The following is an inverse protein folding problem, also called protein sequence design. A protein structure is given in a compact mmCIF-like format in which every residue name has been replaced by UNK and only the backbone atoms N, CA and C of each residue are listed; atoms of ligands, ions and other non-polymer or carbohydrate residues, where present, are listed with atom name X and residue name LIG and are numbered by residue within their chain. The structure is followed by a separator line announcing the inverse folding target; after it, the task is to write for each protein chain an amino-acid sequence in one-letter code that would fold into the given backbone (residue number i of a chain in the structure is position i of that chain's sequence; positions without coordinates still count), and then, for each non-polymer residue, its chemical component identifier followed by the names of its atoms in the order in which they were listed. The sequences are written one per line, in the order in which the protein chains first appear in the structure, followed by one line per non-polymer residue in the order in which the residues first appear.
data_IF_898249433745
#
_entry.id   IF_898249433745
#
_cell.length_a   1.000
_cell.length_b   1.000
_cell.length_c   1.000
_cell.angle_alpha   90.00
_cell.angle_beta   90.00
_cell.angle_gamma   90.00
#
_symmetry.space_group_name_H-M   'P 1'
#
loop_
_entity.id
_entity.type
_entity.pdbx_description
1 polymer ?
#
# COMPACT_ATOMS: atom_id res chain seq x y z
N UNK A 1 -4.47 36.02 18.15
CA UNK A 1 -5.85 35.88 17.65
C UNK A 1 -6.68 35.48 16.60
N UNK A 2 -6.48 36.71 15.84
CA UNK A 2 -7.15 37.57 14.89
C UNK A 2 -6.76 36.19 13.62
N UNK A 3 -5.80 36.16 13.41
CA UNK A 3 -4.94 35.40 12.35
C UNK A 3 -5.59 33.93 12.43
N UNK A 4 -5.80 33.34 13.92
CA UNK A 4 -6.50 31.83 13.66
C UNK A 4 -7.46 32.02 13.14
N UNK A 5 -8.57 32.86 13.16
CA UNK A 5 -9.98 33.02 13.15
C UNK A 5 -9.97 33.46 11.64
N UNK A 6 -9.11 34.19 11.19
CA UNK A 6 -9.35 34.29 9.30
C UNK A 6 -8.58 33.41 8.79
N UNK A 7 -7.29 32.43 9.37
CA UNK A 7 -7.38 31.41 8.42
C UNK A 7 -8.50 30.35 8.55
N UNK A 8 -9.07 30.04 9.75
CA UNK A 8 -10.48 28.84 9.48
C UNK A 8 -11.06 29.49 8.81
N UNK A 9 -11.56 30.49 9.10
CA UNK A 9 -12.51 31.32 7.56
C UNK A 9 -11.78 31.39 6.25
N UNK A 10 -11.16 31.31 5.51
CA UNK A 10 -10.10 31.04 4.77
C UNK A 10 -10.31 29.20 4.22
N UNK A 11 -10.10 28.81 4.87
CA UNK A 11 -9.87 27.28 4.97
C UNK A 11 -11.32 26.73 4.77
N UNK A 12 -12.42 27.40 5.95
CA UNK A 12 -13.79 26.71 5.48
C UNK A 12 -14.35 27.28 4.36
N UNK A 13 -14.03 28.23 3.54
CA UNK A 13 -14.55 29.12 2.35
C UNK A 13 -13.44 28.18 0.99
N UNK A 14 -12.36 27.50 1.06
CA UNK A 14 -11.70 26.98 0.32
C UNK A 14 -12.47 25.53 -0.38
N UNK A 15 -12.87 24.93 1.16
CA UNK A 15 -12.97 23.62 1.10
C UNK A 15 -14.94 23.45 0.59
N UNK A 16 -15.69 24.93 0.96
CA UNK A 16 -16.80 24.74 0.62
C UNK A 16 -16.92 24.92 -1.36
N UNK A 17 -15.70 26.29 -1.73
CA UNK A 17 -15.80 26.07 -2.97
C UNK A 17 -15.61 24.75 -3.60
N UNK A 18 -14.26 24.31 -3.60
CA UNK A 18 -14.02 23.15 -4.00
C UNK A 18 -14.99 21.89 -3.81
N UNK A 19 -15.72 21.86 -2.91
CA UNK A 19 -16.59 20.94 -2.55
C UNK A 19 -18.24 21.27 -4.06
N UNK A 20 -18.40 22.84 -4.07
CA UNK A 20 -19.76 22.70 -5.34
C UNK A 20 -18.86 22.58 -6.67
N UNK A 21 -17.58 23.14 -6.90
CA UNK A 21 -16.60 22.30 -8.31
C UNK A 21 -17.20 20.87 -8.45
N UNK A 22 -16.97 20.45 -7.49
CA UNK A 22 -16.98 19.32 -7.61
C UNK A 22 -18.26 18.33 -7.51
N UNK A 23 -19.27 18.79 -7.37
CA UNK A 23 -20.44 18.73 -7.64
C UNK A 23 -20.89 19.19 -8.86
N UNK A 24 -20.76 20.08 -9.42
CA UNK A 24 -20.99 20.32 -10.64
C UNK A 24 -20.60 19.76 -11.79
N UNK A 25 -18.84 19.26 -11.59
CA UNK A 25 -17.92 18.30 -12.40
C UNK A 25 -18.39 17.06 -12.15
N UNK A 26 -19.46 16.22 -11.09
CA UNK A 26 -19.45 15.01 -11.02
C UNK A 26 -21.56 15.24 -11.78
N UNK A 27 -21.77 15.95 -11.93
CA UNK A 27 -22.82 15.81 -13.01
C UNK A 27 -22.24 15.75 -13.98
N UNK A 28 -21.29 15.95 -14.70
CA UNK A 28 -21.00 14.83 -15.92
C UNK A 28 -20.21 13.84 -15.84
N UNK A 29 -20.92 12.35 -16.47
CA UNK A 29 -20.45 11.28 -16.67
C UNK A 29 -19.08 10.59 -16.81
N UNK A 30 -18.83 11.43 -17.58
CA UNK A 30 -17.26 11.40 -18.24
C UNK A 30 -16.41 11.75 -17.49
N UNK A 31 -16.31 12.46 -16.98
CA UNK A 31 -15.10 13.03 -15.68
C UNK A 31 -15.32 12.14 -14.30
N UNK A 32 -16.90 11.83 -13.99
CA UNK A 32 -17.15 10.46 -12.72
C UNK A 32 -16.32 9.68 -13.22
N UNK A 33 -16.61 8.97 -14.30
CA UNK A 33 -15.58 7.52 -14.88
C UNK A 33 -14.32 7.47 -14.86
N UNK A 34 -13.87 8.89 -15.21
CA UNK A 34 -12.32 9.09 -15.49
C UNK A 34 -11.90 9.16 -13.81
N UNK A 35 -12.89 9.61 -12.84
CA UNK A 35 -12.17 9.67 -11.42
C UNK A 35 -12.25 8.35 -11.31
N UNK A 36 -12.87 7.45 -11.44
CA UNK A 36 -13.78 5.97 -10.88
C UNK A 36 -12.75 5.46 -11.59
N UNK A 37 -12.12 5.76 -12.63
CA UNK A 37 -10.60 4.89 -13.48
C UNK A 37 -9.23 5.39 -13.01
N UNK A 38 -8.80 6.47 -12.56
CA UNK A 38 -7.62 7.04 -11.73
C UNK A 38 -7.79 5.93 -10.31
N UNK A 39 -8.99 6.06 -9.69
CA UNK A 39 -8.78 5.70 -8.33
C UNK A 39 -9.00 3.59 -8.88
N UNK A 40 -9.16 2.93 -9.62
CA UNK A 40 -9.27 1.86 -9.50
C UNK A 40 -7.26 1.65 -10.40
N UNK A 41 -6.92 2.58 -11.32
CA UNK A 41 -5.55 2.74 -11.27
C UNK A 41 -4.83 2.95 -9.96
N UNK A 42 -5.10 3.51 -9.38
CA UNK A 42 -4.27 3.82 -8.01
C UNK A 42 -4.26 2.64 -7.35
N UNK A 43 -5.21 1.92 -6.91
CA UNK A 43 -5.50 0.72 -6.53
C UNK A 43 -4.77 -0.51 -7.02
N UNK A 44 -4.57 -1.14 -8.22
CA UNK A 44 -3.73 -1.25 -8.64
C UNK A 44 -2.32 -1.03 -8.48
N UNK A 45 -1.88 -0.45 -9.33
CA UNK A 45 -0.74 0.62 -9.07
C UNK A 45 0.23 0.31 -7.49
N UNK A 46 -0.71 0.88 -6.62
CA UNK A 46 -0.43 0.03 -5.60
C UNK A 46 -0.21 -0.90 -4.88
N UNK A 47 -1.24 -2.00 -5.41
CA UNK A 47 -0.61 -3.47 -5.72
C UNK A 47 0.32 -3.81 -6.35
N UNK A 48 0.54 -3.55 -7.41
CA UNK A 48 1.73 -3.76 -8.56
C UNK A 48 2.86 -3.46 -7.63
N UNK A 49 3.46 -2.02 -7.25
CA UNK A 49 4.31 -1.74 -6.58
C UNK A 49 4.76 -2.02 -5.03
N UNK A 50 3.83 -2.54 -4.36
CA UNK A 50 4.06 -3.24 -3.48
C UNK A 50 4.33 -4.30 -3.16
N UNK A 51 3.80 -4.91 -4.11
CA UNK A 51 4.77 -6.68 -4.60
C UNK A 51 5.65 -6.53 -5.15
N UNK A 52 6.42 -6.01 -5.75
CA UNK A 52 7.18 -5.59 -6.77
C UNK A 52 8.58 -5.33 -5.62
N UNK A 53 8.26 -4.47 -4.88
CA UNK A 53 9.44 -3.56 -4.09
C UNK A 53 9.21 -4.83 -2.66
N UNK A 54 8.66 -5.84 -2.32
CA UNK A 54 8.32 -6.13 -0.98
C UNK A 54 9.42 -7.90 -1.51
N UNK A 55 9.11 -8.19 -2.94
CA UNK A 55 9.89 -9.25 -3.49
C UNK A 55 11.69 -8.47 -3.67
N UNK A 56 12.10 -7.59 -3.69
CA UNK A 56 13.07 -6.73 -4.26
C UNK A 56 13.93 -6.82 -2.50
N UNK A 57 13.11 -6.24 -1.45
CA UNK A 57 13.20 -6.55 -0.30
C UNK A 57 13.73 -7.80 0.19
N UNK A 58 12.77 -8.66 -0.32
CA UNK A 58 12.93 -9.88 0.73
C UNK A 58 14.10 -10.59 -0.17
N UNK A 59 14.41 -10.53 -1.29
CA UNK A 59 15.90 -11.15 -2.27
C UNK A 59 17.06 -9.92 -1.39
N UNK A 60 17.23 -8.81 -1.12
CA UNK A 60 17.92 -8.28 -0.47
C UNK A 60 18.12 -8.81 0.99
N UNK A 61 17.04 -9.33 1.74
CA UNK A 61 17.57 -10.08 2.83
C UNK A 61 18.13 -11.48 3.05
N UNK A 62 18.05 -11.87 2.03
CA UNK A 62 18.43 -13.45 2.09
C UNK A 62 18.70 -14.27 0.79
N UNK A 63 18.97 -13.40 -0.31
CA UNK A 63 18.68 -14.20 -1.70
C UNK A 63 17.49 -14.36 -1.88
N UNK A 64 17.66 -15.68 -2.43
CA UNK A 64 16.78 -16.86 -3.18
C UNK A 64 16.29 -17.27 -2.02
N UNK A 65 16.42 -17.69 -0.84
CA UNK A 65 15.89 -18.04 0.31
C UNK A 65 14.95 -16.58 1.11
N UNK A 66 15.17 -15.61 1.13
CA UNK A 66 14.13 -14.79 1.57
C UNK A 66 13.34 -14.40 0.03
N UNK A 67 13.74 -14.69 -0.65
CA UNK A 67 12.30 -14.68 -1.72
C UNK A 67 11.40 -16.24 -1.83
N UNK A 68 11.80 -17.00 -1.86
CA UNK A 68 11.17 -18.31 -1.81
C UNK A 68 10.17 -18.06 -0.31
N UNK A 69 10.86 -17.35 0.73
CA UNK A 69 9.42 -17.47 1.82
C UNK A 69 9.15 -16.72 1.96
N UNK A 70 9.22 -15.48 1.31
CA UNK A 70 7.69 -14.39 1.01
C UNK A 70 6.94 -14.30 0.30
N UNK A 71 7.49 -15.17 -1.11
CA UNK A 71 6.39 -15.77 -2.02
C UNK A 71 5.54 -16.91 -1.43
N UNK A 72 6.19 -17.73 -0.72
CA UNK A 72 5.21 -19.23 0.02
C UNK A 72 4.19 -18.57 0.96
N UNK A 73 4.65 -16.94 2.47
CA UNK A 73 4.08 -16.48 2.98
C UNK A 73 2.33 -15.80 2.35
N UNK A 74 3.10 -15.17 1.26
CA UNK A 74 2.15 -14.58 0.21
C UNK A 74 0.91 -15.54 -0.50
N UNK A 75 1.38 -16.74 -1.25
CA UNK A 75 0.97 -17.45 -1.59
C UNK A 75 -0.22 -18.18 -0.66
N UNK A 76 0.03 -18.37 0.61
CA UNK A 76 -0.39 -18.89 1.84
C UNK A 76 -1.48 -17.82 2.44
N UNK A 77 -1.54 -16.70 2.40
CA UNK A 77 -2.42 -15.62 2.53
C UNK A 77 -3.39 -15.98 1.50
N UNK A 78 -3.14 -16.49 -0.01
CA UNK A 78 -4.07 -16.21 -0.69
C UNK A 78 -5.32 -17.51 -0.97
N UNK A 79 -4.36 -18.49 -0.62
CA UNK A 79 -5.13 -19.71 -0.22
C UNK A 79 -5.74 -20.14 0.93
N UNK A 80 -5.86 -19.12 1.78
CA UNK A 80 -6.33 -19.41 3.32
C UNK A 80 -7.58 -17.86 2.80
N UNK A 81 -8.41 -17.87 1.42
CA UNK A 81 -9.36 -17.02 0.94
C UNK A 81 -8.79 -15.19 1.52
N UNK A 82 -7.61 -14.89 1.78
CA UNK A 82 -7.30 -13.80 1.82
C UNK A 82 -7.37 -12.75 2.64
N UNK A 83 -7.53 -13.46 4.33
CA UNK A 83 -7.30 -12.66 5.08
C UNK A 83 -6.80 -11.30 5.31
N UNK A 84 -5.23 -11.49 4.59
CA UNK A 84 -5.39 -10.17 4.75
C UNK A 84 -5.31 -9.42 3.16
N UNK A 85 -5.61 -8.03 3.02
CA UNK A 85 -5.93 -7.53 2.19
C UNK A 85 -5.09 -7.49 1.19
N UNK A 86 -5.66 -7.72 0.06
CA UNK A 86 -4.42 -7.77 -1.18
C UNK A 86 -2.75 -6.71 -0.55
N UNK A 87 -3.55 -5.28 -0.92
CA UNK A 87 -2.79 -4.58 -0.94
C UNK A 87 -1.70 -4.55 0.20
N UNK A 88 -1.97 -5.09 1.40
CA UNK A 88 -1.02 -5.22 2.13
C UNK A 88 -0.69 -6.93 2.35
N UNK A 89 -1.02 -7.47 1.55
CA UNK A 89 -0.62 -8.97 1.38
C UNK A 89 0.94 -8.53 1.09
N UNK A 90 1.57 -8.59 0.15
CA UNK A 90 3.09 -8.14 0.21
C UNK A 90 3.86 -7.75 0.73
N UNK A 91 3.43 -6.60 1.25
CA UNK A 91 4.28 -6.08 2.71
C UNK A 91 4.26 -6.65 3.85
N UNK A 92 3.14 -7.41 4.25
CA UNK A 92 3.04 -8.07 5.53
C UNK A 92 3.83 -9.80 5.28
N UNK A 93 3.94 -10.40 4.26
CA UNK A 93 4.93 -11.42 3.70
C UNK A 93 6.11 -11.75 3.78
N UNK A 94 6.72 -10.28 3.47
CA UNK A 94 8.29 -10.14 3.63
C UNK A 94 8.60 -9.23 5.10
N UNK A 95 7.38 -8.49 5.74
CA UNK A 95 7.71 -8.71 7.05
C UNK A 95 8.03 -10.00 8.17
N UNK A 96 7.11 -10.33 7.93
CA UNK A 96 6.88 -12.02 8.17
C UNK A 96 8.29 -12.78 8.21
N UNK A 97 8.84 -12.38 6.66
CA UNK A 97 9.60 -13.16 6.21
C UNK A 97 11.07 -12.31 6.99
N UNK A 98 11.14 -11.18 7.24
CA UNK A 98 12.50 -10.58 7.72
C UNK A 98 12.46 -11.07 9.47
N UNK A 99 11.28 -10.94 9.69
CA UNK A 99 11.05 -11.78 11.85
C UNK A 99 11.70 -12.95 11.70
N UNK A 100 11.23 -14.11 10.37
CA UNK A 100 11.60 -15.08 10.10
C UNK A 100 13.42 -15.76 9.85
N UNK A 101 13.80 -14.57 9.52
CA UNK A 101 15.22 -14.52 9.03
C UNK A 101 16.38 -14.50 10.02
N UNK A 102 15.72 -13.29 11.14
CA UNK A 102 16.12 -13.11 12.49
C UNK A 102 16.37 -13.81 13.52
N UNK A 103 15.22 -14.47 13.22
CA UNK A 103 14.67 -16.06 14.20
C UNK A 103 15.90 -17.19 13.50
N UNK A 104 15.98 -17.21 12.49
CA UNK A 104 17.28 -18.34 11.82
C UNK A 104 18.20 -18.34 11.85
N UNK A 105 18.68 -17.01 12.04
CA UNK A 105 19.74 -16.17 12.59
C UNK A 105 20.20 -16.26 13.58
N UNK A 106 19.15 -16.49 14.40
CA UNK A 106 19.97 -16.23 16.16
C UNK A 106 19.89 -18.20 16.33
N UNK A 107 19.21 -18.93 15.77
CA UNK A 107 19.27 -20.30 16.16
C UNK A 107 20.85 -20.83 15.50
N UNK A 108 21.41 -20.29 14.25
CA UNK A 108 22.68 -20.75 13.79
C UNK A 108 22.34 -21.23 12.36
N UNK A 109 21.21 -21.16 12.16
CA UNK A 109 20.88 -21.89 10.59
C UNK A 109 20.97 -21.08 9.76
N UNK A 110 21.42 -19.83 9.62
CA UNK A 110 21.29 -18.57 8.82
C UNK A 110 22.18 -17.51 9.45
N UNK A 111 23.42 -17.87 8.02
CA UNK A 111 24.39 -16.67 7.94
C UNK A 111 24.05 -15.68 6.82
N UNK A 112 23.62 -14.49 7.23
CA UNK A 112 23.49 -13.20 6.23
C UNK A 112 24.93 -13.09 5.57
N UNK A 113 24.77 -13.59 4.24
CA UNK A 113 26.22 -13.06 3.39
C UNK A 113 26.28 -11.51 2.97
#
# INVERSE_FOLDING_TARGET
MVAAVLGAVVISAEVLLLRSIGKWLGRYPSVRNASDNIRNAMNMLMEVALLVGSIFAAIKMAGYTGFSIAVAIYFLNESLGRPVQKMAAPVVAVMITGILLNVLYWFGLFVPA
#
